data_IF_433112101443
#
_entry.id   IF_433112101443
#
_cell.length_a   1.000
_cell.length_b   1.000
_cell.length_c   1.000
_cell.angle_alpha   90.00
_cell.angle_beta   90.00
_cell.angle_gamma   90.00
#
_symmetry.space_group_name_H-M   'P 1'
#
loop_
_entity.id
_entity.type
_entity.pdbx_description
1 polymer ?
#
# COMPACT_ATOMS: atom_id res chain seq x y z
N UNK A 1 -18.17 17.90 24.24
CA UNK A 1 -18.66 16.69 23.24
C UNK A 1 -17.62 16.10 23.14
N UNK A 2 -16.78 16.37 22.76
CA UNK A 2 -15.09 15.83 21.78
C UNK A 2 -14.60 14.67 22.75
N UNK A 3 -14.81 14.94 24.12
CA UNK A 3 -14.01 14.29 25.15
C UNK A 3 -15.36 13.01 25.69
N UNK A 4 -16.33 13.53 25.94
CA UNK A 4 -17.03 12.37 25.97
C UNK A 4 -17.39 10.99 24.62
N UNK A 5 -17.79 11.88 23.60
CA UNK A 5 -17.20 10.38 22.22
C UNK A 5 -16.20 9.47 22.56
N UNK A 6 -14.71 10.17 23.33
CA UNK A 6 -13.68 9.31 22.95
C UNK A 6 -14.22 8.40 24.77
N UNK A 7 -14.70 9.02 25.65
CA UNK A 7 -14.52 8.31 26.58
C UNK A 7 -15.67 7.08 26.09
N UNK A 8 -16.67 7.17 25.43
CA UNK A 8 -17.70 6.36 24.89
C UNK A 8 -17.05 5.21 23.95
N UNK A 9 -16.29 5.60 23.55
CA UNK A 9 -14.84 4.76 22.45
C UNK A 9 -14.71 3.76 24.05
N UNK A 10 -14.14 4.46 24.47
CA UNK A 10 -12.70 3.57 25.10
C UNK A 10 -13.39 2.80 26.01
N UNK A 11 -14.65 2.85 26.42
CA UNK A 11 -15.59 2.23 27.52
C UNK A 11 -16.52 0.83 26.59
N UNK A 12 -15.77 0.78 25.32
CA UNK A 12 -16.67 -0.43 24.44
C UNK A 12 -15.36 -1.54 24.74
N UNK A 13 -15.84 -1.85 25.40
CA UNK A 13 -15.21 -3.58 25.31
C UNK A 13 -14.89 -4.32 24.11
N UNK A 14 -16.20 -4.31 23.19
CA UNK A 14 -15.76 -4.70 21.77
C UNK A 14 -15.03 -4.53 20.78
N UNK A 15 -14.62 -2.82 20.80
CA UNK A 15 -14.19 -2.17 20.57
C UNK A 15 -12.69 -1.92 20.91
N UNK A 16 -12.50 -2.16 21.89
CA UNK A 16 -10.69 -2.77 22.46
C UNK A 16 -10.69 -3.92 21.53
N UNK A 17 -10.88 -4.98 21.49
CA UNK A 17 -10.70 -5.94 21.64
C UNK A 17 -10.71 -6.46 19.70
N UNK A 18 -11.58 -5.06 19.39
CA UNK A 18 -11.13 -5.69 18.16
C UNK A 18 -10.30 -4.97 17.36
N UNK A 19 -9.59 -3.28 18.21
CA UNK A 19 -8.81 -2.71 17.77
C UNK A 19 -7.39 -3.53 18.04
N UNK A 20 -7.19 -4.39 19.50
CA UNK A 20 -6.33 -5.21 19.55
C UNK A 20 -6.31 -6.09 18.90
N UNK A 21 -7.04 -7.08 17.96
CA UNK A 21 -7.15 -7.78 17.16
C UNK A 21 -6.92 -7.41 15.74
N UNK A 22 -6.95 -6.01 15.13
CA UNK A 22 -6.52 -5.81 14.04
C UNK A 22 -5.24 -5.41 13.99
N UNK A 23 -4.29 -4.64 15.12
CA UNK A 23 -3.03 -4.60 16.12
C UNK A 23 -2.42 -5.72 15.53
N UNK A 24 -2.69 -6.88 16.46
CA UNK A 24 -2.22 -8.56 16.37
C UNK A 24 -2.08 -8.66 14.90
N UNK A 25 -3.03 -9.00 14.09
CA UNK A 25 -3.07 -8.98 13.03
C UNK A 25 -2.14 -8.36 11.89
N UNK A 26 -1.92 -6.95 12.64
CA UNK A 26 -0.75 -6.01 11.55
C UNK A 26 0.60 -6.55 11.93
N UNK A 27 0.73 -6.93 13.49
CA UNK A 27 2.30 -7.51 13.86
C UNK A 27 2.21 -8.84 12.94
N UNK A 28 1.26 -9.85 12.54
CA UNK A 28 1.37 -10.91 12.21
C UNK A 28 1.90 -10.79 10.81
N UNK A 29 1.28 -9.52 10.44
CA UNK A 29 1.67 -9.42 8.76
C UNK A 29 2.58 -8.50 8.67
N UNK A 30 3.50 -8.02 9.30
CA UNK A 30 4.85 -7.67 9.24
C UNK A 30 5.87 -8.79 9.65
N UNK A 31 5.44 -9.60 10.69
CA UNK A 31 6.17 -11.22 10.16
C UNK A 31 6.04 -11.76 9.22
N UNK A 32 5.28 -12.39 8.54
CA UNK A 32 5.02 -12.57 7.24
C UNK A 32 5.73 -12.31 6.56
N UNK A 33 5.58 -10.98 6.45
CA UNK A 33 6.68 -10.22 5.44
C UNK A 33 7.48 -10.38 5.32
N UNK A 34 8.31 -10.55 6.31
CA UNK A 34 10.02 -10.66 7.12
C UNK A 34 10.47 -11.89 7.04
N UNK A 35 11.33 -11.91 5.24
CA UNK A 35 11.55 -13.47 5.34
C UNK A 35 13.05 -13.04 6.13
N UNK A 36 12.99 -14.39 6.44
CA UNK A 36 14.51 -14.66 7.10
C UNK A 36 15.44 -14.77 5.84
N UNK A 37 16.49 -13.56 5.70
CA UNK A 37 17.74 -13.55 5.10
C UNK A 37 18.86 -14.74 5.33
N UNK A 38 19.34 -15.36 4.72
CA UNK A 38 20.68 -15.73 4.79
C UNK A 38 21.61 -14.89 4.72
N UNK A 39 23.39 -15.21 4.94
CA UNK A 39 23.80 -14.81 5.11
C UNK A 39 24.35 -14.32 3.24
N UNK A 40 24.09 -15.26 2.83
CA UNK A 40 24.43 -15.25 1.46
C UNK A 40 24.03 -13.94 0.40
N UNK A 41 22.84 -13.71 1.17
CA UNK A 41 21.61 -12.33 0.65
C UNK A 41 22.38 -11.10 1.74
N UNK A 42 23.31 -10.92 2.57
CA UNK A 42 23.63 -9.61 2.91
C UNK A 42 25.32 -9.95 2.38
N UNK A 43 25.70 -10.53 1.93
CA UNK A 43 26.99 -10.34 0.88
C UNK A 43 27.01 -9.88 -0.46
N UNK A 44 25.77 -10.27 -1.22
CA UNK A 44 25.31 -9.79 -2.40
C UNK A 44 25.09 -8.33 -2.09
N UNK A 45 24.39 -7.82 -1.30
CA UNK A 45 23.65 -6.18 -0.58
C UNK A 45 24.58 -5.64 -1.02
N UNK A 46 26.20 -6.53 -0.16
CA UNK A 46 27.21 -5.33 0.14
C UNK A 46 28.05 -5.02 -1.26
N UNK A 47 27.81 -6.17 -1.82
CA UNK A 47 28.55 -5.97 -2.95
C UNK A 47 27.98 -4.87 -4.14
N UNK A 48 26.73 -5.39 -3.81
CA UNK A 48 25.46 -3.91 -4.89
C UNK A 48 26.29 -2.65 -4.07
N UNK A 49 26.13 -2.72 -2.76
CA UNK A 49 26.23 -1.24 -2.13
C UNK A 49 28.08 -0.75 -2.68
N UNK A 50 28.82 -1.68 -2.53
CA UNK A 50 30.51 -1.03 -3.16
C UNK A 50 30.71 -0.40 -4.72
N UNK A 51 29.81 -1.61 -5.42
CA UNK A 51 29.53 -1.13 -6.98
C UNK A 51 28.59 0.34 -7.01
N UNK A 52 27.77 0.79 -6.68
CA UNK A 52 26.82 1.89 -5.88
C UNK A 52 27.72 2.94 -5.51
N UNK A 53 28.34 2.88 -4.63
CA UNK A 53 29.35 3.93 -4.17
C UNK A 53 30.22 4.70 -4.70
N UNK A 54 31.08 3.52 -5.84
CA UNK A 54 31.77 3.83 -7.17
C UNK A 54 31.40 4.91 -7.84
N UNK A 55 29.82 4.37 -8.63
CA UNK A 55 29.27 5.00 -9.58
C UNK A 55 28.40 5.77 -9.46
N UNK A 56 27.93 6.39 -8.20
CA UNK A 56 27.02 7.37 -7.48
C UNK A 56 27.42 9.20 -8.05
N UNK A 57 28.98 9.27 -7.71
CA UNK A 57 29.55 10.47 -7.65
C UNK A 57 29.39 10.86 -9.24
N UNK A 58 29.95 9.68 -10.12
CA UNK A 58 29.66 9.61 -11.29
C UNK A 58 28.33 10.10 -12.18
N UNK A 59 27.32 9.67 -11.34
CA UNK A 59 25.80 9.91 -11.92
C UNK A 59 25.68 11.28 -11.35
N UNK A 60 26.47 11.71 -10.43
CA UNK A 60 25.87 13.00 -9.93
C UNK A 60 26.29 14.21 -11.26
N UNK A 61 27.95 14.02 -11.44
CA UNK A 61 28.81 14.93 -12.62
C UNK A 61 27.79 14.87 -13.86
N UNK A 62 27.38 14.08 -13.91
CA UNK A 62 26.45 13.81 -15.17
C UNK A 62 25.24 14.73 -15.34
N UNK A 63 24.62 15.19 -14.35
CA UNK A 63 23.37 15.53 -14.37
C UNK A 63 23.09 17.03 -15.34
N UNK A 64 24.49 17.81 -15.29
CA UNK A 64 24.50 18.78 -15.75
C UNK A 64 24.72 18.63 -17.45
N UNK A 65 25.72 17.59 -17.90
CA UNK A 65 25.55 17.21 -19.20
C UNK A 65 24.48 16.31 -19.87
N UNK A 66 23.59 15.57 -19.21
CA UNK A 66 22.57 15.27 -19.95
C UNK A 66 21.37 15.96 -19.63
N UNK A 67 21.46 17.19 -18.92
CA UNK A 67 20.74 18.33 -18.81
C UNK A 67 20.48 19.07 -20.34
N UNK A 68 21.92 19.11 -20.40
CA UNK A 68 22.19 20.09 -21.73
C UNK A 68 22.06 19.23 -22.53
N UNK A 69 21.97 17.97 -23.17
CA UNK A 69 21.87 16.82 -24.06
C UNK A 69 20.31 17.09 -24.64
N UNK A 70 19.71 17.11 -23.29
CA UNK A 70 18.14 16.96 -23.51
C UNK A 70 17.44 18.29 -23.57
N UNK A 71 18.25 19.66 -23.69
CA UNK A 71 18.11 20.92 -23.98
C UNK A 71 18.04 20.85 -25.13
N UNK A 72 19.28 20.15 -25.86
CA UNK A 72 19.94 20.61 -27.08
C UNK A 72 18.85 19.63 -28.35
N UNK A 73 18.48 18.74 -27.62
CA UNK A 73 17.03 17.64 -28.16
C UNK A 73 15.66 17.66 -28.31
N UNK A 74 15.49 19.09 -27.83
CA UNK A 74 14.20 19.60 -27.56
C UNK A 74 14.14 20.47 -28.64
N UNK A 75 13.11 20.73 -29.94
CA UNK A 75 12.38 21.57 -30.45
C UNK A 75 11.66 22.44 -29.88
N UNK A 76 11.98 23.63 -30.34
CA UNK A 76 11.53 25.23 -29.47
C UNK A 76 10.33 24.94 -28.93
N UNK A 77 9.45 23.92 -29.24
CA UNK A 77 8.00 24.17 -28.54
C UNK A 77 7.62 23.62 -27.50
N UNK A 78 8.69 23.40 -26.47
CA UNK A 78 7.68 22.70 -25.31
C UNK A 78 8.23 23.37 -24.08
N UNK A 79 7.87 24.64 -23.72
CA UNK A 79 8.31 25.35 -22.51
C UNK A 79 8.41 24.67 -21.20
N UNK A 80 7.43 23.63 -21.46
CA UNK A 80 7.25 22.92 -20.21
C UNK A 80 8.61 22.31 -20.16
N UNK A 81 9.04 21.22 -21.24
CA UNK A 81 9.85 19.89 -20.97
C UNK A 81 11.20 20.96 -20.38
N UNK A 82 11.73 22.15 -21.16
CA UNK A 82 12.74 23.25 -20.79
C UNK A 82 12.96 23.48 -19.70
N UNK A 83 11.77 23.53 -18.73
CA UNK A 83 11.84 24.19 -17.58
C UNK A 83 11.80 22.93 -16.63
N UNK A 84 11.50 22.30 -16.81
CA UNK A 84 11.74 20.55 -16.17
C UNK A 84 13.20 20.37 -16.23
N UNK A 85 13.73 20.08 -17.43
CA UNK A 85 15.05 19.75 -17.31
C UNK A 85 15.93 20.53 -16.53
N UNK A 86 15.92 22.12 -16.58
CA UNK A 86 16.47 23.34 -15.85
C UNK A 86 16.25 23.31 -14.69
N UNK A 87 14.78 22.66 -13.78
CA UNK A 87 14.16 22.19 -12.69
C UNK A 87 15.46 21.28 -11.88
N UNK A 88 15.43 20.23 -12.90
CA UNK A 88 15.85 19.06 -12.58
C UNK A 88 17.50 19.16 -11.87
N UNK A 89 18.14 19.65 -13.17
CA UNK A 89 19.65 19.83 -12.99
C UNK A 89 19.74 21.07 -11.79
N UNK A 90 18.97 21.88 -11.54
CA UNK A 90 18.64 22.56 -10.27
C UNK A 90 18.68 22.22 -9.30
N UNK A 91 17.55 21.31 -8.87
CA UNK A 91 17.32 20.22 -7.70
C UNK A 91 19.00 19.68 -7.54
N UNK A 92 19.38 18.65 -8.48
CA UNK A 92 20.37 17.34 -8.39
C UNK A 92 21.68 18.68 -7.72
N UNK A 93 22.34 19.99 -8.64
CA UNK A 93 22.79 20.55 -8.19
C UNK A 93 22.92 21.26 -6.94
N UNK A 94 21.78 21.46 -6.20
CA UNK A 94 21.62 21.44 -4.84
C UNK A 94 22.05 20.28 -4.11
N UNK A 95 21.65 18.93 -4.74
CA UNK A 95 22.23 17.80 -3.94
C UNK A 95 23.67 17.90 -3.69
N UNK A 96 24.30 18.06 -4.88
CA UNK A 96 25.98 18.11 -4.70
C UNK A 96 26.42 18.64 -4.14
N UNK A 97 26.08 19.88 -3.79
CA UNK A 97 26.72 21.05 -3.52
C UNK A 97 25.98 20.92 -1.52
N UNK A 98 25.21 20.40 -1.34
CA UNK A 98 25.05 20.02 0.40
C UNK A 98 25.71 19.01 0.59
N UNK A 99 26.43 18.01 0.09
CA UNK A 99 27.30 16.78 0.35
C UNK A 99 26.29 15.89 0.32
N UNK A 100 26.52 14.77 -0.18
CA UNK A 100 25.59 13.51 0.26
C UNK A 100 26.45 12.50 1.11
N UNK A 101 26.19 12.25 1.99
CA UNK A 101 26.89 11.16 2.71
C UNK A 101 27.02 9.82 2.83
N UNK A 102 27.22 8.94 2.10
CA UNK A 102 26.75 7.59 1.66
C UNK A 102 27.57 7.00 2.43
N UNK A 103 26.63 5.47 3.17
CA UNK A 103 27.23 4.87 4.15
C UNK A 103 27.83 3.54 3.60
N UNK A 104 28.97 2.90 3.70
CA UNK A 104 29.59 1.51 3.51
C UNK A 104 29.08 0.45 3.63
N UNK A 105 28.09 0.65 4.38
CA UNK A 105 27.51 -0.79 5.16
C UNK A 105 25.91 -0.47 4.22
N UNK A 106 25.47 -1.52 3.49
CA UNK A 106 23.68 -1.48 3.25
C UNK A 106 23.12 -1.71 4.30
N UNK A 107 21.93 -0.93 4.13
CA UNK A 107 20.87 -0.73 5.21
C UNK A 107 20.13 -1.61 4.97
N UNK A 108 19.81 -2.84 4.96
CA UNK A 108 18.30 -4.00 4.69
C UNK A 108 17.20 -3.33 5.48
N UNK A 109 17.37 -3.03 6.49
CA UNK A 109 16.50 -2.74 7.53
C UNK A 109 15.34 -1.10 6.80
N UNK A 110 16.07 -0.30 6.42
CA UNK A 110 15.23 0.86 5.92
C UNK A 110 14.81 0.89 4.38
N UNK A 111 15.58 -0.64 3.75
CA UNK A 111 15.28 -0.65 2.32
C UNK A 111 13.57 -1.80 2.62
N UNK A 112 13.78 -2.54 3.53
CA UNK A 112 12.61 -3.48 3.45
C UNK A 112 11.39 -3.07 4.69
N UNK A 113 11.40 -2.03 5.41
CA UNK A 113 10.48 -1.02 6.10
C UNK A 113 10.10 0.03 4.71
N UNK A 114 11.30 0.59 3.87
CA UNK A 114 10.55 1.05 2.53
C UNK A 114 9.34 0.22 1.69
N UNK A 115 9.91 -1.50 1.34
CA UNK A 115 9.13 -1.95 0.78
C UNK A 115 7.82 -2.00 1.32
N UNK A 116 7.59 -1.83 2.64
CA UNK A 116 6.49 -2.35 3.49
C UNK A 116 5.43 -1.44 3.00
N UNK A 117 3.99 -1.98 2.38
CA UNK A 117 3.09 -1.30 2.13
C UNK A 117 1.75 -1.89 2.53
N UNK A 118 1.40 -3.33 3.26
CA UNK A 118 0.17 -3.63 3.77
C UNK A 118 -0.20 -2.82 4.86
N UNK A 119 0.36 -2.01 5.57
CA UNK A 119 -0.04 -1.21 6.46
C UNK A 119 -1.38 -0.44 6.01
N UNK A 120 -1.73 0.26 4.91
CA UNK A 120 -3.07 0.84 4.37
C UNK A 120 -3.98 0.01 4.56
N UNK A 121 -4.15 -1.67 4.86
CA UNK A 121 -5.58 -2.30 4.96
C UNK A 121 -5.81 -2.22 6.19
N UNK A 122 -4.42 -2.20 6.78
CA UNK A 122 -4.91 -2.05 8.46
C UNK A 122 -5.81 -0.59 8.91
N UNK A 123 -4.98 0.37 8.07
CA UNK A 123 -5.28 1.74 8.66
C UNK A 123 -6.76 1.71 7.56
N UNK A 124 -7.13 1.25 6.71
CA UNK A 124 -9.03 1.18 6.22
C UNK A 124 -9.50 0.34 6.84
N UNK A 125 -9.30 -0.76 7.45
CA UNK A 125 -10.62 -1.45 8.33
C UNK A 125 -10.43 -0.90 9.16
N UNK A 126 -9.39 -0.19 10.43
CA UNK A 126 -9.28 0.61 11.50
C UNK A 126 -10.42 1.63 11.31
N UNK A 127 -10.10 2.16 10.43
CA UNK A 127 -11.15 3.74 9.61
C UNK A 127 -12.49 2.84 9.77
N UNK A 128 -13.09 1.92 9.04
CA UNK A 128 -14.25 1.37 9.08
C UNK A 128 -14.90 1.10 10.53
N UNK A 129 -14.08 0.42 11.06
CA UNK A 129 -14.59 0.20 12.75
C UNK A 129 -14.82 1.25 13.80
N UNK A 130 -13.82 2.51 13.43
CA UNK A 130 -14.21 3.94 14.24
C UNK A 130 -15.49 4.14 13.36
N UNK A 131 -15.86 4.37 12.30
CA UNK A 131 -16.98 4.86 11.69
C UNK A 131 -18.38 3.74 12.42
N UNK A 132 -18.02 2.64 12.09
CA UNK A 132 -19.07 2.10 12.21
C UNK A 132 -19.54 2.12 14.49
N UNK A 133 -18.91 2.24 14.87
CA UNK A 133 -19.19 2.95 16.64
C UNK A 133 -19.32 4.36 16.92
N UNK A 134 -18.32 4.89 16.09
CA UNK A 134 -19.28 6.81 16.38
C UNK A 134 -20.27 6.75 15.64
N UNK A 135 -20.74 6.54 14.34
CA UNK A 135 -21.75 6.82 13.66
C UNK A 135 -23.15 5.54 13.43
N UNK A 136 -22.55 4.81 12.65
CA UNK A 136 -23.44 3.81 12.22
C UNK A 136 -24.38 3.07 13.70
N UNK A 137 -23.43 2.36 14.82
CA UNK A 137 -23.72 2.17 15.96
C UNK A 137 -25.33 3.08 16.45
N UNK A 138 -25.24 4.47 16.07
CA UNK A 138 -25.93 5.58 17.33
C UNK A 138 -27.39 5.80 16.18
N UNK A 139 -26.82 5.58 15.11
CA UNK A 139 -28.13 5.84 13.96
C UNK A 139 -28.53 4.77 14.17
N UNK A 140 -28.46 3.25 14.19
CA UNK A 140 -29.23 1.84 14.49
C UNK A 140 -29.88 1.69 15.67
N UNK A 141 -29.41 2.44 16.86
CA UNK A 141 -30.40 2.80 18.19
C UNK A 141 -31.15 3.67 18.00
N UNK A 142 -31.29 4.94 17.12
CA UNK A 142 -32.24 5.65 16.85
C UNK A 142 -31.61 7.26 17.81
N UNK A 143 -29.86 6.86 18.61
CA UNK A 143 -29.71 7.69 19.57
C UNK A 143 -29.30 9.23 18.76
N UNK A 144 -28.84 9.02 17.32
CA UNK A 144 -28.71 10.13 16.42
C UNK A 144 -29.89 11.21 16.45
N UNK A 145 -30.72 10.93 16.47
CA UNK A 145 -32.08 11.96 16.39
C UNK A 145 -32.01 12.56 17.91
N UNK A 146 -32.49 11.84 19.14
CA UNK A 146 -32.24 12.57 20.10
C UNK A 146 -31.04 13.77 20.62
N UNK A 147 -29.76 12.86 20.06
CA UNK A 147 -29.01 13.78 19.99
C UNK A 147 -29.14 15.46 19.34
N UNK A 148 -29.47 15.52 17.86
CA UNK A 148 -30.24 16.33 16.86
C UNK A 148 -31.11 17.23 17.58
N UNK A 149 -31.60 16.65 18.56
CA UNK A 149 -32.57 18.17 18.94
C UNK A 149 -31.89 18.89 20.64
N UNK A 150 -30.51 18.03 20.51
CA UNK A 150 -30.25 19.51 21.91
C UNK A 150 -29.36 20.45 21.03
N UNK A 151 -28.96 21.70 21.55
CA UNK A 151 -28.20 23.03 21.30
C UNK A 151 -27.18 22.81 20.42
N UNK A 152 -26.55 22.01 20.58
CA UNK A 152 -25.50 21.62 19.37
C UNK A 152 -25.07 20.36 18.89
N UNK A 153 -26.92 19.88 18.60
CA UNK A 153 -26.76 18.19 18.10
C UNK A 153 -27.30 18.41 16.72
N UNK A 154 -26.50 19.64 15.75
CA UNK A 154 -26.19 19.64 13.95
C UNK A 154 -24.75 19.73 13.66
N UNK A 155 -24.72 20.67 13.12
CA UNK A 155 -22.86 20.61 12.81
C UNK A 155 -21.77 20.11 13.87
N UNK A 156 -22.11 21.02 15.35
CA UNK A 156 -20.92 20.86 16.79
C UNK A 156 -20.93 19.58 16.39
N UNK A 157 -22.10 18.97 16.55
CA UNK A 157 -22.07 17.20 16.87
C UNK A 157 -21.15 16.71 15.37
N UNK A 158 -21.44 16.54 14.57
CA UNK A 158 -21.29 16.42 13.70
C UNK A 158 -19.39 16.59 13.26
N UNK A 159 -19.10 17.57 13.30
CA UNK A 159 -17.36 17.93 13.40
C UNK A 159 -16.77 17.52 14.58
N UNK A 160 -17.67 17.37 16.05
CA UNK A 160 -16.77 16.44 17.31
C UNK A 160 -16.86 15.15 16.93
N UNK A 161 -17.60 14.42 16.01
CA UNK A 161 -17.42 13.34 15.97
C UNK A 161 -16.18 12.88 15.01
N UNK A 162 -16.32 14.20 13.70
CA UNK A 162 -15.35 13.53 12.72
C UNK A 162 -13.69 14.23 13.45
N UNK A 163 -13.74 14.84 14.53
CA UNK A 163 -12.34 15.27 15.11
C UNK A 163 -12.24 14.25 15.98
N UNK A 164 -12.87 13.95 16.27
CA UNK A 164 -12.71 12.35 17.24
C UNK A 164 -11.72 11.16 16.21
N UNK A 165 -13.39 10.77 15.19
CA UNK A 165 -12.68 10.00 14.31
C UNK A 165 -11.66 10.23 13.79
N UNK A 166 -11.31 11.38 13.00
CA UNK A 166 -9.92 11.61 12.51
C UNK A 166 -8.45 11.47 13.50
N UNK A 167 -8.49 11.62 14.89
CA UNK A 167 -7.50 11.52 16.04
C UNK A 167 -7.31 10.04 15.57
N UNK A 168 -8.73 9.66 16.22
CA UNK A 168 -7.92 8.12 16.17
C UNK A 168 -7.61 7.30 15.05
N UNK A 169 -7.92 7.94 13.61
CA UNK A 169 -7.38 6.96 12.53
C UNK A 169 -5.80 7.53 12.34
N UNK A 170 -6.03 8.91 12.89
CA UNK A 170 -4.32 9.36 12.77
C UNK A 170 -3.23 8.56 13.88
N UNK A 171 -4.00 8.76 15.26
CA UNK A 171 -3.20 7.86 16.37
C UNK A 171 -3.15 6.61 16.10
N UNK A 172 -3.63 5.73 15.48
CA UNK A 172 -3.56 4.29 15.20
C UNK A 172 -2.88 4.00 14.05
N UNK A 173 -3.12 4.77 13.21
CA UNK A 173 -1.56 5.06 11.49
C UNK A 173 -0.05 5.21 12.30
N UNK A 174 -0.10 6.23 13.13
CA UNK A 174 0.68 6.29 14.20
C UNK A 174 1.31 5.58 14.45
N UNK A 175 0.96 5.09 15.46
CA UNK A 175 1.39 3.69 16.58
C UNK A 175 1.57 2.13 15.42
N UNK A 176 0.74 2.20 14.03
CA UNK A 176 1.32 1.00 13.29
C UNK A 176 2.93 1.05 12.65
N UNK A 177 2.90 2.79 12.40
CA UNK A 177 4.25 2.91 11.40
C UNK A 177 5.41 2.73 12.26
N UNK A 178 5.45 3.33 14.00
CA UNK A 178 5.99 3.40 15.11
C UNK A 178 6.62 1.81 15.04
N UNK A 179 5.69 0.91 15.42
CA UNK A 179 5.61 -0.23 15.43
C UNK A 179 6.28 -1.35 14.45
N UNK A 180 6.02 -0.67 13.10
CA UNK A 180 6.43 -1.28 12.08
C UNK A 180 8.09 -0.81 11.69
N UNK A 181 8.40 0.21 12.33
CA UNK A 181 9.79 0.77 12.23
C UNK A 181 10.46 -0.53 12.94
N UNK A 182 10.05 -0.64 14.36
CA UNK A 182 10.62 -0.59 15.53
C UNK A 182 10.76 -2.09 15.37
N UNK A 183 9.83 -3.16 14.82
CA UNK A 183 10.24 -4.38 13.96
C UNK A 183 11.11 -4.70 12.99
N UNK A 184 10.96 -3.97 11.90
CA UNK A 184 12.03 -4.03 10.73
C UNK A 184 13.85 -3.94 11.44
N UNK A 185 13.97 -2.75 12.78
CA UNK A 185 14.68 -2.37 13.20
C UNK A 185 15.21 -3.40 14.05
N UNK A 186 14.22 -4.35 14.20
CA UNK A 186 14.65 -5.26 15.53
C UNK A 186 15.43 -6.61 14.43
N UNK A 187 14.49 -6.85 13.47
CA UNK A 187 14.57 -7.92 12.49
C UNK A 187 15.65 -7.91 11.80
N UNK A 188 16.15 -6.94 10.93
CA UNK A 188 17.26 -6.28 9.87
C UNK A 188 18.57 -5.64 10.98
N UNK A 189 18.02 -5.00 11.92
CA UNK A 189 19.30 -3.86 12.49
C UNK A 189 19.32 -2.71 11.11
N UNK A 190 18.95 -1.56 11.49
CA UNK A 190 18.93 -0.07 10.87
C UNK A 190 20.43 0.44 10.76
N UNK A 191 21.44 0.13 10.92
CA UNK A 191 22.91 0.53 11.13
C UNK A 191 22.77 2.10 11.36
N UNK A 192 23.65 2.66 10.71
CA UNK A 192 24.30 4.11 10.60
C UNK A 192 22.96 5.00 9.73
N UNK A 193 21.46 5.16 11.07
CA UNK A 193 20.82 6.44 10.21
C UNK A 193 20.92 7.67 10.21
N UNK A 194 22.03 8.17 10.46
CA UNK A 194 22.81 9.44 10.24
C UNK A 194 23.64 9.85 8.73
N UNK A 195 23.78 8.42 8.37
CA UNK A 195 23.77 7.99 6.87
C UNK A 195 22.94 8.82 5.93
N UNK A 196 23.00 9.50 4.58
CA UNK A 196 21.84 10.01 3.85
C UNK A 196 21.15 8.95 2.95
N UNK A 197 19.68 9.65 2.61
CA UNK A 197 18.92 8.18 2.51
C UNK A 197 19.07 7.85 1.26
N UNK A 198 19.97 8.55 0.35
CA UNK A 198 20.72 8.30 -1.09
C UNK A 198 21.72 7.30 -0.88
N UNK A 199 21.92 6.99 0.26
CA UNK A 199 23.00 5.49 0.37
C UNK A 199 22.54 4.24 -0.45
N UNK A 200 20.91 4.62 -0.31
CA UNK A 200 20.32 3.30 -0.84
C UNK A 200 20.18 3.70 -2.26
N UNK A 201 20.57 2.35 -2.94
CA UNK A 201 19.93 2.38 -4.71
C UNK A 201 19.15 2.87 -4.93
N UNK A 202 17.70 2.43 -4.31
CA UNK A 202 16.21 2.93 -4.14
C UNK A 202 15.37 3.53 -4.33
N UNK A 203 16.50 4.78 -3.49
CA UNK A 203 16.56 6.26 -3.34
C UNK A 203 17.28 6.94 -3.40
N UNK A 204 18.31 6.69 -4.95
CA UNK A 204 18.99 7.23 -5.41
C UNK A 204 18.55 8.84 -6.40
N UNK A 205 17.39 8.51 -6.62
CA UNK A 205 16.99 9.74 -7.02
C UNK A 205 16.54 10.51 -6.50
N UNK A 206 16.14 10.63 -5.21
CA UNK A 206 15.64 11.31 -4.40
C UNK A 206 16.73 12.78 -4.30
N UNK A 207 15.42 13.88 -4.34
CA UNK A 207 16.00 15.63 -5.03
C UNK A 207 16.35 16.22 -3.35
N UNK A 208 16.15 15.40 -2.49
CA UNK A 208 16.73 16.04 -1.35
C UNK A 208 17.50 15.79 -0.05
N UNK A 209 18.87 16.28 0.45
CA UNK A 209 19.95 15.52 1.30
C UNK A 209 19.03 15.11 2.87
N UNK A 210 18.37 14.14 2.99
CA UNK A 210 17.91 13.66 4.68
C UNK A 210 18.61 12.37 5.11
N UNK A 211 18.98 12.91 6.12
CA UNK A 211 19.28 11.31 6.94
C UNK A 211 18.13 9.78 6.98
N UNK A 212 18.05 9.07 6.82
CA UNK A 212 18.04 7.47 6.75
C UNK A 212 16.59 7.89 7.66
N UNK A 213 17.12 8.53 8.80
CA UNK A 213 16.24 8.65 9.92
C UNK A 213 15.46 9.31 9.55
N UNK A 214 15.67 10.85 8.95
CA UNK A 214 14.44 12.07 8.92
C UNK A 214 13.58 11.37 7.54
N UNK A 215 14.00 10.37 6.57
CA UNK A 215 12.92 10.00 5.48
C UNK A 215 12.20 8.99 6.57
N UNK A 216 12.79 7.95 7.05
CA UNK A 216 11.76 7.36 7.72
C UNK A 216 10.64 8.35 9.05
N UNK A 217 10.71 9.39 9.67
CA UNK A 217 10.03 10.03 10.58
C UNK A 217 9.42 10.73 9.34
N UNK A 218 9.49 11.07 7.99
CA UNK A 218 8.74 11.63 7.19
C UNK A 218 7.91 10.88 6.32
N UNK A 219 8.28 9.84 6.46
CA UNK A 219 7.02 8.65 6.22
C UNK A 219 6.82 8.57 6.99
N UNK A 220 6.72 8.46 8.07
CA UNK A 220 5.52 8.00 8.93
C UNK A 220 4.66 9.59 8.99
N UNK A 221 4.89 10.32 8.76
CA UNK A 221 4.49 11.35 8.83
C UNK A 221 2.96 11.89 7.64
N UNK A 222 3.86 11.55 6.52
CA UNK A 222 3.16 11.38 5.56
C UNK A 222 1.66 10.18 5.28
N UNK A 223 2.41 8.99 5.87
CA UNK A 223 1.37 7.77 5.75
C UNK A 223 0.69 8.30 7.15
N UNK A 224 0.81 8.83 8.11
CA UNK A 224 -0.27 9.35 9.27
C UNK A 224 -1.86 10.69 8.31
N UNK A 225 -0.64 11.30 7.62
CA UNK A 225 -1.63 12.02 6.79
C UNK A 225 -2.54 11.75 5.69
N UNK A 226 -2.24 10.15 4.69
CA UNK A 226 -2.89 9.64 4.32
C UNK A 226 -3.96 9.06 4.60
N UNK A 227 -3.63 8.13 5.92
CA UNK A 227 -4.42 7.47 6.72
C UNK A 227 -5.89 8.51 7.04
N UNK A 228 -5.44 9.87 7.38
CA UNK A 228 -6.35 10.82 7.86
C UNK A 228 -7.57 11.38 6.56
N UNK A 229 -7.06 11.33 5.47
CA UNK A 229 -7.24 11.64 4.12
C UNK A 229 -8.15 10.19 3.65
N UNK A 230 -7.67 9.58 3.50
CA UNK A 230 -8.94 7.78 3.81
C UNK A 230 -10.11 7.79 4.71
N UNK A 231 -9.52 8.04 5.79
CA UNK A 231 -10.44 8.14 6.83
C UNK A 231 -11.80 9.03 6.50
N UNK A 232 -11.04 10.02 5.92
CA UNK A 232 -11.87 11.03 5.87
C UNK A 232 -13.05 10.91 4.59
N UNK A 233 -13.03 10.27 3.87
CA UNK A 233 -13.41 9.96 2.53
C UNK A 233 -14.52 8.66 2.78
N UNK A 234 -13.86 7.59 3.88
CA UNK A 234 -14.75 6.81 4.60
C UNK A 234 -15.76 7.25 5.24
N UNK A 235 -15.55 8.28 6.38
CA UNK A 235 -16.93 8.98 7.02
C UNK A 235 -17.63 10.00 5.92
N UNK A 236 -16.83 10.44 5.37
CA UNK A 236 -17.99 11.15 4.51
C UNK A 236 -19.25 10.21 3.38
N UNK A 237 -18.62 9.44 2.85
CA UNK A 237 -19.32 8.06 2.51
C UNK A 237 -20.61 7.85 3.74
N UNK A 238 -20.04 7.44 4.58
CA UNK A 238 -21.34 6.92 5.80
C UNK A 238 -21.80 8.18 6.20
N UNK A 239 -21.68 9.33 6.11
CA UNK A 239 -22.69 10.38 5.84
C UNK A 239 -23.48 10.56 4.75
N UNK A 240 -22.79 10.21 3.74
CA UNK A 240 -24.10 10.54 2.51
C UNK A 240 -25.00 9.31 2.63
N UNK A 241 -24.42 8.22 2.75
CA UNK A 241 -25.43 7.33 2.86
C UNK A 241 -26.23 7.21 3.59
N UNK A 242 -27.41 6.50 3.41
CA UNK A 242 -28.24 5.65 4.41
C UNK A 242 -28.17 4.49 5.05
N UNK A 243 -27.60 3.57 4.35
CA UNK A 243 -27.22 2.35 4.47
C UNK A 243 -25.94 1.89 4.82
N UNK A 244 -25.54 1.23 5.97
CA UNK A 244 -24.05 1.12 6.54
C UNK A 244 -23.07 0.10 5.33
N UNK A 245 -23.90 -0.64 4.68
CA UNK A 245 -23.30 -1.39 3.44
C UNK A 245 -22.98 -0.47 2.60
N UNK A 246 -23.90 0.33 1.48
CA UNK A 246 -23.50 1.28 0.76
C UNK A 246 -22.46 1.81 1.17
N UNK A 247 -22.31 2.61 2.20
CA UNK A 247 -20.90 3.41 3.16
C UNK A 247 -19.96 2.43 3.21
N UNK A 248 -20.24 0.99 2.87
CA UNK A 248 -18.58 0.24 3.14
C UNK A 248 -18.36 -0.04 1.67
N UNK A 249 -18.92 -0.04 1.08
CA UNK A 249 -18.95 -0.63 -0.62
C UNK A 249 -18.48 0.47 -1.66
N UNK A 250 -18.88 1.38 -1.25
CA UNK A 250 -18.39 2.69 -2.33
C UNK A 250 -17.59 2.78 -2.04
N UNK A 251 -16.81 3.40 -1.03
CA UNK A 251 -15.35 3.47 -0.58
C UNK A 251 -14.24 2.05 -1.02
N UNK A 252 -14.92 1.54 -0.66
CA UNK A 252 -14.07 0.07 -1.07
C UNK A 252 -13.77 -0.22 -2.87
N UNK A 253 -14.87 0.52 -3.72
CA UNK A 253 -14.81 0.24 -5.00
C UNK A 253 -13.95 1.59 -5.32
N UNK A 254 -13.95 2.71 -4.50
CA UNK A 254 -13.22 3.50 -5.00
C UNK A 254 -11.66 2.94 -4.96
N UNK A 255 -11.28 2.41 -3.46
CA UNK A 255 -9.86 1.69 -3.04
C UNK A 255 -9.68 0.39 -3.83
N UNK A 256 -10.23 -0.35 -4.60
CA UNK A 256 -9.65 -1.34 -5.34
C UNK A 256 -9.26 -0.80 -7.02
N UNK A 257 -10.33 0.58 -7.62
CA UNK A 257 -10.39 1.13 -8.44
C UNK A 257 -8.40 1.66 -8.89
N UNK A 258 -8.37 2.18 -7.52
CA UNK A 258 -6.90 3.22 -6.97
C UNK A 258 -6.15 1.93 -6.82
N UNK A 259 -6.51 0.82 -6.15
CA UNK A 259 -5.14 -0.02 -6.21
C UNK A 259 -4.95 -1.08 -7.72
N UNK A 260 -5.91 -0.99 -8.30
CA UNK A 260 -5.37 -1.62 -9.74
C UNK A 260 -4.63 -0.86 -11.09
N UNK A 261 -5.53 0.79 -10.47
CA UNK A 261 -4.82 1.96 -11.43
C UNK A 261 -3.34 2.13 -10.49
N UNK A 262 -3.21 1.74 -9.79
CA UNK A 262 -1.68 1.90 -9.03
C UNK A 262 -0.65 1.04 -9.55
N UNK A 263 -1.19 -0.10 -10.30
CA UNK A 263 -0.45 -1.17 -10.54
C UNK A 263 -0.41 -1.25 -12.23
N UNK A 264 -0.90 -0.99 -13.04
CA UNK A 264 -1.40 -1.01 -14.10
C UNK A 264 -0.75 0.53 -15.11
N UNK A 265 -0.67 1.50 -14.46
CA UNK A 265 -0.48 2.97 -15.19
C UNK A 265 1.29 3.27 -14.72
N UNK A 266 2.43 3.61 -15.24
CA UNK A 266 3.28 4.32 -14.86
C UNK A 266 2.80 5.84 -14.83
N UNK A 267 3.93 6.18 -13.67
CA UNK A 267 4.45 7.84 -14.01
C UNK A 267 4.96 8.56 -14.88
N UNK A 268 5.50 7.92 -16.12
CA UNK A 268 5.65 8.16 -16.96
C UNK A 268 4.99 8.53 -18.27
N UNK A 269 3.28 8.29 -17.58
CA UNK A 269 2.19 8.32 -18.57
C UNK A 269 1.99 9.79 -19.12
N UNK A 270 0.82 9.94 -19.71
CA UNK A 270 0.17 11.23 -19.84
C UNK A 270 -0.86 11.65 -18.62
N UNK A 271 -0.73 10.72 -17.58
CA UNK A 271 -1.96 10.58 -16.47
C UNK A 271 -0.88 10.87 -15.33
N UNK A 272 0.45 11.29 -15.25
CA UNK A 272 1.15 11.75 -14.09
C UNK A 272 0.71 12.21 -12.83
N UNK A 273 -0.13 12.98 -13.21
CA UNK A 273 -0.59 13.28 -11.85
C UNK A 273 -1.57 12.30 -11.09
N UNK A 274 -2.58 11.59 -12.12
CA UNK A 274 -3.25 11.00 -11.55
C UNK A 274 -2.46 9.57 -10.83
N UNK A 275 -1.12 9.25 -10.91
CA UNK A 275 -0.53 8.27 -10.61
C UNK A 275 0.07 8.86 -9.28
N UNK A 276 0.25 10.14 -9.48
CA UNK A 276 1.19 10.65 -8.51
C UNK A 276 -0.04 10.84 -7.13
N UNK A 277 -1.00 11.75 -7.77
CA UNK A 277 -2.34 11.44 -6.07
C UNK A 277 -2.61 10.30 -5.92
N UNK A 278 -2.44 9.13 -6.79
CA UNK A 278 -3.13 7.65 -6.25
C UNK A 278 -3.02 7.05 -4.76
N UNK A 279 -3.42 7.07 -3.84
CA UNK A 279 -3.39 6.69 -2.34
C UNK A 279 -2.49 5.91 -2.13
N UNK A 280 -2.71 4.80 -2.77
CA UNK A 280 -1.61 3.31 -3.10
C UNK A 280 -0.18 3.46 -3.56
N UNK A 281 0.22 4.54 -4.65
CA UNK A 281 1.45 5.16 -4.92
C UNK A 281 1.92 5.99 -3.91
N UNK A 282 1.00 6.88 -3.21
CA UNK A 282 1.73 7.83 -2.16
C UNK A 282 2.21 6.97 -0.95
N UNK A 283 1.73 5.84 -0.93
CA UNK A 283 1.54 5.15 0.85
C UNK A 283 2.99 4.58 0.48
N UNK A 284 3.67 3.96 -0.55
CA UNK A 284 5.03 3.37 -0.99
C UNK A 284 5.80 4.26 -0.20
N UNK A 285 7.05 4.38 0.26
CA UNK A 285 8.10 5.02 0.67
C UNK A 285 9.26 5.01 -0.57
N UNK A 286 9.15 3.91 -1.29
CA UNK A 286 10.08 3.92 -2.65
C UNK A 286 9.26 4.70 -3.77
N UNK A 287 8.34 4.99 -3.79
CA UNK A 287 7.62 6.07 -4.90
C UNK A 287 7.55 7.21 -4.13
N UNK A 288 7.01 7.19 -2.82
CA UNK A 288 7.22 9.23 -2.11
C UNK A 288 8.60 9.77 -1.95
N UNK A 289 9.42 8.85 -1.86
CA UNK A 289 10.54 9.62 -1.85
C UNK A 289 11.92 9.33 -2.75
N UNK A 290 11.52 7.84 -3.14
CA UNK A 290 12.38 7.65 -3.99
C UNK A 290 12.44 7.73 -5.35
N UNK A 291 11.45 8.29 -6.38
CA UNK A 291 10.91 8.17 -7.65
C UNK A 291 10.74 9.93 -7.77
N UNK A 292 12.15 10.64 -7.90
CA UNK A 292 11.59 12.46 -8.58
C UNK A 292 10.92 12.30 -9.80
N UNK A 293 9.69 12.97 -9.43
CA UNK A 293 9.36 13.45 -11.09
C UNK A 293 8.50 14.81 -10.70
N UNK A 294 8.40 15.70 -11.44
CA UNK A 294 8.03 17.03 -11.54
C UNK A 294 6.62 17.06 -12.69
N UNK A 295 5.64 17.33 -12.03
CA UNK A 295 3.84 17.76 -12.55
C UNK A 295 3.70 18.81 -13.38
N UNK A 296 3.20 18.61 -14.61
CA UNK A 296 2.68 19.73 -15.16
C UNK A 296 2.02 20.29 -14.67
N UNK A 297 1.51 21.51 -14.05
CA UNK A 297 0.72 22.16 -13.92
C UNK A 297 0.78 23.40 -14.00
N UNK A 298 -0.69 23.68 -14.84
CA UNK A 298 -0.36 25.02 -16.23
C UNK A 298 0.75 25.66 -16.76
N UNK A 299 1.47 24.52 -17.24
CA UNK A 299 3.13 25.04 -18.27
C UNK A 299 3.99 25.08 -17.02
N UNK A 300 3.88 25.22 -16.07
CA UNK A 300 5.31 24.90 -14.58
C UNK A 300 5.84 23.62 -13.82
N UNK A 301 6.69 23.31 -13.91
CA UNK A 301 7.06 21.78 -13.62
C UNK A 301 7.38 22.18 -11.95
N UNK A 302 6.14 21.45 -10.93
CA UNK A 302 5.95 21.29 -9.44
C UNK A 302 6.78 19.77 -9.09
N UNK A 303 7.21 20.20 -8.00
CA UNK A 303 7.83 18.90 -7.41
C UNK A 303 6.47 18.03 -7.24
N UNK A 304 6.42 16.59 -7.22
CA UNK A 304 5.22 15.52 -7.10
C UNK A 304 5.11 15.64 -5.58
N UNK A 305 5.97 15.84 -4.72
CA UNK A 305 5.45 15.99 -3.46
C UNK A 305 4.74 16.51 -2.82
N UNK A 306 5.03 17.97 -3.47
CA UNK A 306 4.49 19.38 -2.93
C UNK A 306 3.20 19.14 -3.39
N UNK A 307 3.03 19.01 -4.77
CA UNK A 307 1.46 18.81 -5.20
C UNK A 307 0.42 17.31 -4.28
N UNK A 308 0.99 16.68 -4.16
CA UNK A 308 0.63 15.75 -3.21
C UNK A 308 -0.08 16.13 -2.01
N UNK A 309 1.01 16.73 -1.33
CA UNK A 309 0.43 17.30 -0.04
C UNK A 309 -0.07 18.61 -0.22
N UNK A 310 -0.15 19.42 -1.25
CA UNK A 310 -1.38 20.27 -1.50
C UNK A 310 -2.58 19.84 -1.65
N UNK A 311 -3.06 18.63 -2.23
CA UNK A 311 -3.98 17.95 -2.88
C UNK A 311 -4.72 17.25 -1.64
N UNK A 312 -3.86 16.93 -0.62
CA UNK A 312 -4.45 15.90 0.34
C UNK A 312 -5.03 17.19 1.37
N UNK A 313 -4.26 18.10 1.23
CA UNK A 313 -4.96 19.27 2.69
C UNK A 313 -6.19 19.72 1.75
N UNK A 314 -6.34 19.89 0.48
CA UNK A 314 -7.55 20.21 0.20
C UNK A 314 -8.51 19.30 0.20
N UNK A 315 -8.38 17.87 -0.04
CA UNK A 315 -9.36 17.19 0.10
C UNK A 315 -9.63 16.89 1.45
N UNK A 316 -9.04 16.74 2.44
CA UNK A 316 -9.45 16.67 4.08
C UNK A 316 -10.31 18.21 4.21
N UNK A 317 -10.08 19.61 3.84
CA UNK A 317 -10.97 20.63 4.10
C UNK A 317 -12.13 20.67 3.48
N UNK A 318 -12.08 19.96 2.06
CA UNK A 318 -13.21 20.00 1.33
C UNK A 318 -14.62 18.86 2.01
N UNK A 319 -14.13 17.29 2.42
CA UNK A 319 -14.52 16.58 3.32
C UNK A 319 -14.95 17.16 4.15
N UNK A 320 -14.32 17.90 4.99
CA UNK A 320 -15.07 18.52 6.33
C UNK A 320 -16.10 19.84 5.87
N UNK A 321 -16.29 20.25 4.88
CA UNK A 321 -16.94 21.23 4.67
C UNK A 321 -18.62 20.65 3.87
N UNK A 322 -17.65 19.78 3.14
CA UNK A 322 -19.07 19.15 2.62
C UNK A 322 -19.57 18.31 3.57
N UNK A 323 -19.59 17.21 3.61
CA UNK A 323 -19.68 16.41 4.99
C UNK A 323 -20.14 17.10 6.15
N UNK A 324 -19.88 17.82 6.94
CA UNK A 324 -20.79 18.96 7.99
C UNK A 324 -21.94 19.60 7.23
N UNK A 325 -21.87 20.26 5.81
CA UNK A 325 -22.82 20.48 5.26
C UNK A 325 -23.90 19.55 4.84
N UNK A 326 -23.67 18.21 4.45
CA UNK A 326 -24.34 17.20 3.64
C UNK A 326 -24.85 17.00 5.29
N UNK A 327 -24.64 16.77 6.23
CA UNK A 327 -25.03 15.96 7.13
C UNK A 327 -26.10 17.34 7.88
N UNK A 328 -26.12 18.37 8.01
CA UNK A 328 -26.84 19.47 8.48
C UNK A 328 -27.97 19.80 7.59
N UNK A 329 -28.42 19.56 6.76
CA UNK A 329 -29.10 19.82 6.24
C UNK A 329 -29.84 18.04 5.58
N UNK A 330 -29.25 17.06 5.51
CA UNK A 330 -30.27 15.84 5.52
C UNK A 330 -30.95 15.37 6.62
N UNK A 331 -31.80 15.27 7.06
CA UNK A 331 -32.52 14.11 7.84
C UNK A 331 -32.54 12.93 7.15
N UNK A 332 -31.54 12.41 7.99
CA UNK A 332 -30.97 11.14 7.42
C UNK A 332 -32.08 10.29 9.46
N UNK A 333 -33.26 9.99 8.67
CA UNK A 333 -33.80 8.66 9.77
C UNK A 333 -33.46 7.49 8.42
N UNK A 334 -33.17 6.34 9.03
CA UNK A 334 -34.11 5.18 8.26
C UNK A 334 -35.19 5.07 8.07
N UNK A 335 -35.23 5.93 6.65
CA UNK A 335 -36.57 6.65 5.60
C UNK A 335 -36.18 5.08 4.72
N UNK A 336 -37.25 4.66 4.86
CA UNK A 336 -37.76 3.46 3.58
C UNK A 336 -37.85 4.19 2.33
N UNK A 337 -36.01 4.91 1.64
CA UNK A 337 -36.04 5.98 0.66
C UNK A 337 -36.25 4.44 -0.82
N UNK A 338 -36.03 5.23 -1.95
CA UNK A 338 -36.13 4.04 -2.98
C UNK A 338 -34.94 2.85 -3.27
N UNK A 339 -33.83 2.84 -2.67
CA UNK A 339 -32.96 1.83 -2.75
C UNK A 339 -33.84 0.65 -1.83
N UNK A 340 -34.72 0.79 -0.95
CA UNK A 340 -35.65 -0.19 -0.83
C UNK A 340 -36.59 -0.85 -1.81
N UNK A 341 -36.72 -0.25 -2.82
CA UNK A 341 -37.78 -0.45 -3.64
C UNK A 341 -37.21 -1.42 -4.59
N UNK A 342 -35.53 -1.05 -5.03
CA UNK A 342 -34.74 -1.39 -5.88
C UNK A 342 -34.27 -2.77 -5.36
N UNK A 343 -33.69 -2.69 -4.28
CA UNK A 343 -33.78 -3.83 -3.29
C UNK A 343 -34.59 -5.29 -2.53
N UNK A 344 -35.80 -4.21 -2.92
CA UNK A 344 -37.05 -5.31 -2.77
C UNK A 344 -37.68 -5.89 -4.08
N UNK A 345 -37.86 -5.23 -5.16
CA UNK A 345 -37.87 -5.68 -6.31
C UNK A 345 -36.82 -6.70 -6.65
N UNK A 346 -35.78 -6.59 -6.60
CA UNK A 346 -34.66 -7.64 -6.82
C UNK A 346 -34.90 -8.47 -6.50
N UNK A 347 -35.05 -8.51 -4.66
CA UNK A 347 -35.29 -10.17 -3.69
C UNK A 347 -36.66 -10.39 -4.36
N UNK A 348 -37.54 -9.93 -4.68
CA UNK A 348 -39.04 -10.39 -4.80
C UNK A 348 -38.59 -11.13 -6.61
N UNK A 349 -37.72 -10.52 -6.94
CA UNK A 349 -37.84 -11.20 -8.07
C UNK A 349 -36.67 -12.65 -8.13
N UNK A 350 -35.90 -12.47 -7.39
CA UNK A 350 -35.05 -13.05 -6.68
C UNK A 350 -35.78 -14.74 -5.80
N UNK A 351 -36.78 -14.08 -4.88
CA UNK A 351 -37.21 -14.85 -4.38
C UNK A 351 -38.68 -15.78 -4.94
N UNK A 352 -38.95 -14.95 -6.29
CA UNK A 352 -39.89 -16.16 -6.61
C UNK A 352 -39.08 -17.09 -7.57
N UNK A 353 -37.93 -16.53 -8.22
CA UNK A 353 -37.42 -17.87 -9.04
C UNK A 353 -36.16 -19.10 -8.24
N UNK A 354 -36.45 -18.43 -6.53
CA UNK A 354 -35.74 -19.32 -6.00
C UNK A 354 -37.13 -19.74 -5.13
N UNK A 355 -38.07 -19.48 -5.40
CA UNK A 355 -38.90 -19.98 -4.34
C UNK A 355 -39.30 -21.65 -4.29
N UNK A 356 -38.68 -22.68 -3.43
CA UNK A 356 -38.64 -24.05 -3.44
C UNK A 356 -39.40 -24.47 -2.27
N UNK A 357 -40.31 -25.44 -1.90
CA UNK A 357 -41.01 -25.96 -0.93
C UNK A 357 -40.15 -26.73 -0.13
N UNK A 358 -38.77 -26.76 -0.82
CA UNK A 358 -38.10 -27.57 0.29
C UNK A 358 -37.26 -26.72 1.44
N UNK A 359 -37.11 -27.49 2.74
CA UNK A 359 -36.83 -25.84 3.64
C UNK A 359 -34.86 -26.15 3.23
N UNK A 360 -34.74 -27.01 3.05
CA UNK A 360 -32.81 -26.57 2.61
C UNK A 360 -32.74 -25.58 1.61
N UNK A 361 -33.67 -25.98 0.61
CA UNK A 361 -32.96 -24.45 -0.22
C UNK A 361 -33.29 -23.27 0.18
N UNK A 362 -34.74 -23.00 1.09
CA UNK A 362 -34.77 -21.79 1.53
C UNK A 362 -33.58 -21.82 2.84
N UNK A 363 -33.04 -22.44 3.77
CA UNK A 363 -31.75 -22.45 4.79
C UNK A 363 -30.70 -21.90 4.28
N UNK A 364 -30.46 -22.43 2.57
CA UNK A 364 -29.37 -22.16 1.65
C UNK A 364 -29.60 -20.87 1.06
N UNK A 365 -30.60 -20.70 0.60
CA UNK A 365 -30.60 -19.37 0.39
C UNK A 365 -30.38 -17.88 2.16
N UNK A 366 -31.35 -18.40 2.78
CA UNK A 366 -31.15 -17.32 4.05
C UNK A 366 -30.04 -17.47 4.37
N UNK A 367 -28.68 -18.67 4.31
CA UNK A 367 -27.46 -18.13 4.71
C UNK A 367 -26.21 -17.95 3.70
N UNK A 368 -26.21 -18.07 2.37
CA UNK A 368 -25.61 -17.09 1.61
C UNK A 368 -25.97 -15.67 0.80
N UNK A 369 -27.11 -15.43 0.89
CA UNK A 369 -28.01 -14.50 0.15
C UNK A 369 -28.36 -13.28 1.75
N UNK A 370 -29.41 -13.80 2.33
CA UNK A 370 -29.59 -12.86 3.61
C UNK A 370 -28.65 -12.61 4.31
N UNK A 371 -27.53 -13.41 5.14
CA UNK A 371 -26.60 -13.44 5.98
C UNK A 371 -25.68 -13.14 5.11
N UNK A 372 -25.36 -12.95 3.96
CA UNK A 372 -24.24 -12.60 3.01
C UNK A 372 -23.26 -13.24 3.23
N UNK A 373 -23.45 -14.81 3.52
CA UNK A 373 -22.39 -15.24 3.84
C UNK A 373 -20.88 -15.92 2.43
N UNK A 374 -21.95 -15.92 1.11
CA UNK A 374 -21.78 -15.57 -0.30
C UNK A 374 -20.57 -14.76 -0.15
N UNK A 375 -20.54 -13.91 0.39
CA UNK A 375 -19.01 -12.71 -0.17
C UNK A 375 -17.87 -13.24 0.75
N UNK A 376 -18.26 -13.96 2.28
CA UNK A 376 -17.13 -14.20 2.91
C UNK A 376 -16.53 -15.34 2.21
N UNK A 377 -17.30 -16.30 1.64
CA UNK A 377 -16.98 -17.71 0.56
C UNK A 377 -15.88 -17.22 -0.55
N UNK A 378 -16.97 -16.19 -1.14
CA UNK A 378 -15.91 -15.81 -2.28
C UNK A 378 -14.43 -15.04 -2.14
N UNK A 379 -14.57 -14.49 -1.01
CA UNK A 379 -13.24 -14.18 -0.32
C UNK A 379 -12.59 -15.25 0.00
N UNK A 380 -12.76 -16.00 0.50
CA UNK A 380 -11.96 -17.54 1.20
C UNK A 380 -11.32 -18.04 -0.19
N UNK A 381 -12.09 -18.55 -0.81
CA UNK A 381 -12.06 -18.97 -2.15
C UNK A 381 -10.75 -18.14 -2.83
N UNK A 382 -11.13 -16.61 -3.11
CA UNK A 382 -9.75 -15.83 -3.69
C UNK A 382 -9.26 -15.34 -3.15
N UNK A 383 -8.34 -15.75 -1.39
CA UNK A 383 -7.81 -16.10 -0.49
C UNK A 383 -7.34 -17.16 -0.85
N UNK A 384 -7.40 -18.09 -1.09
CA UNK A 384 -6.63 -19.68 -1.13
C UNK A 384 -6.77 -19.74 -2.66
N UNK A 385 -7.07 -19.27 -3.85
CA UNK A 385 -6.73 -18.89 -5.22
C UNK A 385 -5.12 -18.64 -5.04
N UNK A 386 -5.41 -17.11 -4.56
CA UNK A 386 -4.14 -16.33 -4.22
C UNK A 386 -2.77 -17.02 -3.64
N UNK A 387 -3.28 -17.21 -2.25
CA UNK A 387 -2.10 -18.17 -1.53
C UNK A 387 -2.00 -19.31 -2.81
N UNK A 388 -2.46 -20.31 -3.53
CA UNK A 388 -2.16 -20.68 -4.19
C UNK A 388 -1.04 -20.73 -5.24
N UNK A 389 -1.30 -19.29 -6.12
CA UNK A 389 -0.54 -19.01 -6.59
C UNK A 389 1.19 -18.13 -5.82
N UNK A 390 0.86 -18.14 -4.66
CA UNK A 390 2.20 -18.08 -4.36
C UNK A 390 2.95 -18.88 -3.73
N UNK A 391 2.48 -20.14 -3.17
CA UNK A 391 3.14 -20.72 -3.43
C UNK A 391 3.53 -22.44 -4.22
N UNK A 392 3.27 -21.94 -5.25
CA UNK A 392 3.19 -22.78 -6.31
C UNK A 392 4.59 -21.87 -6.69
N UNK A 393 6.04 -22.32 -6.45
CA UNK A 393 6.84 -21.60 -7.45
C UNK A 393 6.86 -21.91 -8.92
N UNK A 394 7.00 -20.71 -9.30
CA UNK A 394 7.03 -20.73 -10.93
C UNK A 394 7.87 -21.78 -11.66
N UNK A 395 8.75 -22.72 -10.95
CA UNK A 395 9.83 -23.96 -11.96
C UNK A 395 9.30 -25.06 -10.89
N UNK A 396 8.05 -25.14 -10.88
CA UNK A 396 7.41 -27.14 -10.70
C UNK A 396 7.59 -27.88 -11.97
N UNK A 397 8.72 -28.38 -11.89
CA UNK A 397 8.94 -29.63 -12.96
C UNK A 397 7.89 -30.31 -12.93
N UNK A 398 7.32 -30.60 -13.90
CA UNK A 398 6.01 -31.60 -13.60
C UNK A 398 6.76 -32.78 -13.55
N UNK A 399 7.64 -33.16 -13.79
CA UNK A 399 8.30 -34.77 -13.89
C UNK A 399 9.62 -34.57 -13.52
N UNK A 400 10.26 -35.86 -13.05
CA UNK A 400 11.60 -35.58 -12.53
C UNK A 400 12.83 -35.61 -13.15
N UNK A 401 12.36 -36.08 -14.89
CA UNK A 401 13.36 -36.07 -15.75
C UNK A 401 13.52 -34.19 -16.12
N UNK A 402 12.27 -33.27 -16.03
CA UNK A 402 12.70 -32.42 -16.63
C UNK A 402 13.43 -31.34 -15.09
N UNK A 403 13.20 -31.93 -13.94
CA UNK A 403 14.08 -31.99 -12.47
C UNK A 403 15.61 -31.70 -12.58
N UNK A 404 15.66 -32.92 -13.55
CA UNK A 404 16.79 -33.31 -13.31
C UNK A 404 17.67 -32.46 -14.51
N UNK A 405 16.63 -32.89 -15.50
CA UNK A 405 17.77 -31.74 -16.87
C UNK A 405 18.20 -30.52 -16.36
N UNK A 406 17.26 -29.44 -15.90
CA UNK A 406 17.21 -28.15 -15.32
C UNK A 406 18.44 -28.18 -14.27
N UNK A 407 18.86 -29.45 -13.26
CA UNK A 407 19.29 -29.41 -12.46
C UNK A 407 21.34 -29.30 -13.11
N UNK A 408 21.48 -30.12 -14.14
CA UNK A 408 22.47 -30.30 -15.14
C UNK A 408 22.47 -29.30 -15.15
N UNK A 409 21.58 -28.55 -16.18
CA UNK A 409 21.99 -26.87 -16.60
C UNK A 409 22.56 -25.76 -16.03
N UNK A 410 21.99 -25.86 -14.57
CA UNK A 410 22.27 -25.22 -13.58
C UNK A 410 23.84 -25.21 -13.13
N UNK A 411 24.56 -26.15 -13.33
CA UNK A 411 26.13 -26.51 -13.42
C UNK A 411 26.54 -26.19 -14.53
N UNK A 412 26.52 -26.39 -15.48
CA UNK A 412 27.20 -26.00 -16.62
C UNK A 412 26.68 -24.81 -17.26
N UNK A 413 25.92 -23.71 -16.83
CA UNK A 413 25.36 -22.77 -17.49
C UNK A 413 26.37 -21.79 -17.25
N UNK A 414 27.00 -21.50 -18.61
CA UNK A 414 27.95 -20.07 -19.15
C UNK A 414 28.70 -20.43 -19.88
N UNK A 415 29.86 -20.03 -20.18
CA UNK A 415 31.36 -20.19 -20.78
C UNK A 415 31.84 -21.60 -20.45
N UNK A 416 32.55 -22.66 -21.25
CA UNK A 416 32.78 -23.58 -20.69
C UNK A 416 34.08 -22.88 -20.51
N UNK A 417 34.33 -23.78 -19.38
CA UNK A 417 35.62 -23.76 -18.35
C UNK A 417 35.85 -25.65 -17.39
N UNK A 418 37.24 -25.69 -16.97
CA UNK A 418 37.89 -26.52 -16.53
C UNK A 418 36.58 -27.16 -15.20
N UNK A 419 36.14 -26.37 -14.47
CA UNK A 419 35.36 -26.39 -13.96
C UNK A 419 33.98 -27.70 -14.25
N UNK A 420 33.43 -27.24 -15.50
CA UNK A 420 32.14 -27.55 -16.21
C UNK A 420 32.91 -29.42 -17.49
N UNK A 421 33.99 -28.77 -17.65
CA UNK A 421 34.21 -30.20 -18.15
C UNK A 421 34.66 -31.39 -17.18
N UNK A 422 35.52 -31.13 -16.59
CA UNK A 422 35.52 -32.18 -14.82
C UNK A 422 34.54 -32.49 -14.31
N UNK A 423 33.33 -31.87 -14.29
CA UNK A 423 31.52 -31.98 -13.88
C UNK A 423 31.54 -33.25 -14.99
N UNK A 424 31.43 -33.05 -16.11
CA UNK A 424 30.87 -33.74 -17.38
C UNK A 424 31.69 -34.62 -17.53
N UNK A 425 32.88 -34.94 -17.58
CA UNK A 425 33.76 -36.70 -17.73
C UNK A 425 33.42 -37.37 -15.97
N UNK A 426 33.19 -36.53 -14.77
CA UNK A 426 32.75 -37.35 -13.78
C UNK A 426 31.14 -38.29 -13.86
N UNK A 427 31.01 -36.97 -14.49
CA UNK A 427 29.17 -37.75 -14.72
C UNK A 427 29.36 -38.74 -16.12
N UNK A 428 29.66 -38.66 -17.11
CA UNK A 428 29.94 -40.16 -18.14
C UNK A 428 30.89 -40.84 -17.38
N UNK A 429 31.59 -41.16 -16.63
CA UNK A 429 32.50 -41.89 -15.67
C UNK A 429 30.99 -42.60 -15.11
N UNK A 430 30.53 -41.66 -14.43
CA UNK A 430 29.21 -42.22 -13.48
C UNK A 430 28.61 -43.05 -14.00
N UNK A 431 27.71 -42.31 -15.11
CA UNK A 431 26.58 -43.20 -15.93
C UNK A 431 27.42 -44.42 -16.62
N UNK A 432 28.52 -44.26 -17.11
CA UNK A 432 29.24 -45.51 -17.85
C UNK A 432 29.33 -46.83 -16.21
N UNK A 433 29.62 -46.45 -15.67
CA UNK A 433 29.73 -47.81 -14.72
C UNK A 433 28.47 -48.15 -13.91
N UNK A 434 27.14 -47.26 -14.07
CA UNK A 434 26.05 -47.92 -13.73
C UNK A 434 25.38 -48.76 -15.07
N UNK A 435 25.71 -48.33 -16.52
CA UNK A 435 25.48 -49.23 -17.76
C UNK A 435 26.01 -50.37 -17.36
N UNK A 436 27.64 -50.84 -16.96
CA UNK A 436 28.28 -51.52 -16.92
C UNK A 436 27.14 -52.46 -15.92
N UNK A 437 27.07 -52.44 -14.50
CA UNK A 437 26.83 -52.78 -13.43
C UNK A 437 24.96 -53.36 -13.96
N UNK A 438 24.38 -52.22 -15.22
CA UNK A 438 22.95 -53.01 -15.29
C UNK A 438 23.09 -54.15 -16.27
N UNK A 439 24.20 -54.09 -17.16
CA UNK A 439 24.52 -55.32 -18.04
C UNK A 439 24.92 -56.44 -17.03
N UNK A 440 25.64 -56.39 -16.06
CA UNK A 440 26.11 -57.83 -15.44
C UNK A 440 24.73 -58.35 -14.66
N UNK A 441 23.83 -57.09 -14.40
CA UNK A 441 22.76 -57.77 -13.76
C UNK A 441 21.64 -58.31 -14.42
N UNK A 442 21.27 -58.55 -15.92
CA UNK A 442 20.57 -59.18 -16.79
C UNK A 442 21.26 -60.23 -17.26
#
# INVERSE_FOLDING_TARGET
MILGEIRKILRNRVFIVMLASIFAANIVGILYCAETKNDSYYDLKQEEQRQYIETYQNYLDQMESRGEDVLAALEDESAFLSRNVEKTVRDYNEVMSTGVIIDEEYNVGVEEYAGYNYGIFFSIIFAFACLEYLYFFEKRTGSIHILRTTKNGKQQMILSKWLVYLWLVSAFAFLQEVVTACLYGVIYSFGNLNASIQSLPVFRDCPHVYSMLQGIVATVFHRVILSAVIGSLIFFCGIVCSRMITAIVIPCVIFVTQYVFSVTVSVNSSQDILCCLNIFHSWNMKNYIGVYHNLNIFGFPIEKNAAVSAANILLLTAAIIIGTFVFSVRYQSEYIGHDFKIAAFLRKQLSKALHCRRIFVNELYKLFFQQKKLVLLVVLIAIAIHSVGEYLPRNLYQRADEATYHMYLSHIQGEMNEASELFIRNEQAYISSLEEQLERAT
#
